data_IF_093107021535
#
_entry.id   IF_093107021535
#
_cell.length_a   1.000
_cell.length_b   1.000
_cell.length_c   1.000
_cell.angle_alpha   90.00
_cell.angle_beta   90.00
_cell.angle_gamma   90.00
#
_symmetry.space_group_name_H-M   'P 1'
#
loop_
_entity.id
_entity.type
_entity.pdbx_description
1 polymer ?
#
# COMPACT_ATOMS: atom_id res chain seq x y z
N UNK A 1 -3.97 -6.07 -1.20
CA UNK A 1 -4.94 -4.50 -0.53
C UNK A 1 -4.81 -5.27 0.66
N UNK A 2 -4.65 -4.31 1.75
CA UNK A 2 -4.55 -5.13 3.04
C UNK A 2 -5.19 -4.16 4.21
N UNK A 3 -6.37 -4.12 4.79
CA UNK A 3 -6.61 -2.90 5.57
C UNK A 3 -6.58 -3.13 7.19
N UNK A 4 -5.78 -2.19 7.20
CA UNK A 4 -4.93 -1.95 8.73
C UNK A 4 -6.26 -1.73 9.65
N UNK A 5 -5.66 -1.66 11.01
CA UNK A 5 -6.37 -1.16 12.24
C UNK A 5 -5.58 -1.23 13.22
N UNK A 6 -5.84 -0.30 14.07
CA UNK A 6 -5.62 -0.60 15.62
C UNK A 6 -6.73 -1.46 16.19
N UNK A 7 -6.11 -2.57 17.01
CA UNK A 7 -7.02 -3.33 17.51
C UNK A 7 -6.11 -4.29 18.32
N UNK A 8 -6.56 -4.68 20.41
CA UNK A 8 -6.18 -5.40 21.55
C UNK A 8 -4.55 -4.93 21.76
N UNK A 9 -4.32 -3.81 21.02
CA UNK A 9 -3.03 -2.66 21.81
C UNK A 9 -1.48 -2.96 20.35
N UNK A 10 -2.35 -3.50 19.48
CA UNK A 10 -1.57 -4.18 17.75
C UNK A 10 -1.79 -3.60 16.66
N UNK A 11 -1.09 -3.98 15.68
CA UNK A 11 -2.26 -3.49 14.51
C UNK A 11 -2.47 -4.53 13.84
N UNK A 12 -3.29 -4.65 13.12
CA UNK A 12 -4.58 -6.21 12.77
C UNK A 12 -4.81 -5.75 11.18
N UNK A 13 -4.91 -7.02 10.57
CA UNK A 13 -5.38 -6.92 9.53
C UNK A 13 -7.21 -7.61 9.88
N UNK A 14 -7.96 -6.62 9.57
CA UNK A 14 -9.57 -6.40 9.84
C UNK A 14 -10.23 -6.22 8.77
N UNK A 15 -11.50 -6.01 7.99
CA UNK A 15 -12.41 -5.86 7.18
C UNK A 15 -13.65 -5.38 7.91
N UNK A 16 -13.83 -4.14 8.25
CA UNK A 16 -15.04 -3.79 9.30
C UNK A 16 -15.14 -2.19 8.48
N UNK A 17 -16.49 -1.73 8.22
CA UNK A 17 -17.03 -0.70 8.01
C UNK A 17 -16.59 0.57 9.29
N UNK A 18 -16.41 1.53 8.94
CA UNK A 18 -16.62 2.80 10.03
C UNK A 18 -15.02 2.76 10.83
N UNK A 19 -13.84 2.22 10.29
CA UNK A 19 -12.60 2.49 10.40
C UNK A 19 -12.49 1.60 11.90
N UNK A 20 -13.18 1.30 12.00
CA UNK A 20 -12.84 0.37 13.61
C UNK A 20 -12.87 -1.01 13.25
N UNK A 21 -11.95 -1.88 14.36
CA UNK A 21 -12.15 -3.73 13.97
C UNK A 21 -12.63 -3.78 15.38
N UNK A 22 -13.53 -5.00 14.92
CA UNK A 22 -14.04 -6.22 15.88
C UNK A 22 -13.37 -7.25 16.31
N UNK A 23 -13.83 -7.98 17.32
CA UNK A 23 -13.81 -9.67 16.79
C UNK A 23 -13.90 -10.37 16.62
N UNK A 24 -15.29 -10.32 15.45
CA UNK A 24 -16.19 -10.79 14.53
C UNK A 24 -15.46 -10.61 13.34
N UNK A 25 -14.81 -9.40 12.44
CA UNK A 25 -13.85 -8.62 11.79
C UNK A 25 -12.35 -8.45 11.63
N UNK A 26 -12.13 -9.24 12.76
CA UNK A 26 -10.19 -9.54 12.99
C UNK A 26 -9.93 -10.48 12.25
N UNK A 27 -9.08 -10.59 11.84
CA UNK A 27 -8.58 -11.75 10.77
C UNK A 27 -7.76 -12.02 11.21
N UNK A 28 -6.41 -11.55 11.37
CA UNK A 28 -4.94 -12.01 12.18
C UNK A 28 -4.16 -10.53 12.41
N UNK A 29 -3.11 -10.83 13.55
CA UNK A 29 -2.40 -9.38 13.98
C UNK A 29 -1.68 -9.23 12.56
N UNK A 30 -1.44 -8.13 12.36
CA UNK A 30 -0.37 -7.95 10.86
C UNK A 30 0.67 -8.23 10.77
N UNK A 31 1.37 -8.30 11.46
CA UNK A 31 2.68 -9.38 12.11
C UNK A 31 3.02 -10.46 11.24
N UNK A 32 1.87 -11.28 11.30
CA UNK A 32 1.80 -12.65 10.76
C UNK A 32 1.89 -12.83 9.56
N UNK A 33 1.42 -12.13 8.42
CA UNK A 33 1.35 -11.86 7.56
C UNK A 33 2.66 -10.99 6.66
N UNK A 34 2.85 -10.04 7.67
CA UNK A 34 4.34 -9.36 7.50
C UNK A 34 5.54 -10.25 7.55
N UNK A 35 5.86 -11.03 8.18
CA UNK A 35 6.66 -12.26 8.50
C UNK A 35 6.74 -13.13 7.16
N UNK A 36 5.23 -13.55 6.71
CA UNK A 36 5.21 -14.21 5.20
C UNK A 36 6.44 -13.54 4.33
N UNK A 37 5.15 -12.19 4.05
CA UNK A 37 6.40 -11.29 3.35
C UNK A 37 7.59 -11.46 3.35
N UNK A 38 8.67 -11.14 4.39
CA UNK A 38 9.50 -11.05 4.70
C UNK A 38 10.52 -11.97 4.50
N UNK A 39 9.61 -13.62 5.16
CA UNK A 39 10.21 -15.21 4.26
C UNK A 39 10.30 -14.71 2.95
N UNK A 40 8.93 -14.14 1.92
CA UNK A 40 9.00 -14.43 0.36
C UNK A 40 10.22 -13.51 0.18
N UNK A 41 10.32 -12.82 0.28
CA UNK A 41 11.23 -11.37 0.05
C UNK A 41 13.17 -11.95 -0.11
N UNK A 42 12.89 -13.14 1.12
CA UNK A 42 14.07 -13.60 1.64
C UNK A 42 14.31 -14.59 0.78
N UNK A 43 13.61 -15.79 0.65
CA UNK A 43 13.50 -16.84 -0.47
C UNK A 43 13.99 -16.12 -1.65
N UNK A 44 13.23 -15.12 -1.89
CA UNK A 44 13.01 -14.86 -3.88
C UNK A 44 13.76 -13.27 -3.31
N UNK A 45 14.98 -13.63 -4.21
CA UNK A 45 15.91 -12.02 -4.38
C UNK A 45 15.57 -11.22 -5.19
N UNK A 46 15.28 -12.08 -6.38
CA UNK A 46 14.58 -10.87 -8.11
C UNK A 46 12.82 -10.02 -7.64
N UNK A 47 12.60 -10.87 -6.52
CA UNK A 47 11.28 -10.21 -6.22
C UNK A 47 10.92 -8.84 -5.97
N UNK A 48 9.54 -8.80 -6.19
CA UNK A 48 8.82 -7.20 -6.08
C UNK A 48 8.13 -7.60 -5.33
N UNK A 49 7.33 -6.99 -4.18
CA UNK A 49 6.24 -6.98 -3.31
C UNK A 49 5.48 -5.68 -3.29
N UNK A 50 4.25 -5.18 -4.02
CA UNK A 50 3.77 -3.97 -3.55
C UNK A 50 2.68 -4.12 -3.15
N UNK A 51 2.56 -3.23 -2.03
CA UNK A 51 1.62 -3.28 -0.80
C UNK A 51 0.52 -2.08 -0.75
N UNK A 52 -0.57 -2.51 -0.47
CA UNK A 52 -1.65 -1.09 -0.90
C UNK A 52 -2.61 -1.42 0.35
N UNK A 53 -2.46 -0.14 1.66
CA UNK A 53 -2.81 -0.04 2.98
C UNK A 53 -4.53 0.28 2.76
N UNK A 54 -5.43 -0.03 3.08
CA UNK A 54 -6.17 0.59 3.57
C UNK A 54 -6.11 0.97 4.87
N UNK A 55 -5.61 2.18 5.62
CA UNK A 55 -4.85 2.37 6.50
C UNK A 55 -6.40 3.24 7.62
N UNK A 56 -6.55 2.30 8.99
CA UNK A 56 -7.33 3.08 9.74
C UNK A 56 -6.07 2.97 11.09
N UNK A 57 -4.81 2.76 10.77
CA UNK A 57 -4.23 2.99 12.03
C UNK A 57 -4.03 4.19 12.31
N UNK A 58 -4.35 4.75 13.81
CA UNK A 58 -4.13 6.00 14.35
C UNK A 58 -3.02 6.03 15.59
N UNK A 59 -2.47 4.70 15.74
CA UNK A 59 -1.36 5.06 16.82
C UNK A 59 -0.18 5.36 16.31
N UNK A 60 0.64 6.34 17.14
CA UNK A 60 1.94 6.42 16.30
C UNK A 60 2.88 6.04 15.95
N UNK A 61 3.03 5.79 14.83
CA UNK A 61 4.17 4.68 14.18
C UNK A 61 3.87 3.58 14.03
N UNK A 62 2.41 2.84 14.22
CA UNK A 62 2.13 1.55 14.79
C UNK A 62 2.39 0.80 13.45
N UNK A 63 2.09 0.95 12.22
CA UNK A 63 2.87 0.54 10.64
C UNK A 63 4.22 1.00 10.76
N UNK A 64 4.74 1.87 11.00
CA UNK A 64 6.18 1.87 10.30
C UNK A 64 6.80 0.59 11.56
N UNK A 65 6.37 0.75 13.19
CA UNK A 65 7.14 -0.11 13.76
C UNK A 65 6.27 -1.59 13.72
N UNK A 66 5.23 -1.78 13.20
CA UNK A 66 4.94 -3.66 12.58
C UNK A 66 6.19 -3.87 11.24
N UNK A 67 6.29 -2.75 10.39
CA UNK A 67 7.19 -3.23 9.30
C UNK A 67 8.36 -3.37 9.81
N UNK A 68 9.25 -2.50 10.81
CA UNK A 68 10.55 -2.34 11.18
C UNK A 68 10.60 -3.82 12.22
N UNK A 69 9.72 -4.15 12.91
CA UNK A 69 9.91 -5.36 13.68
C UNK A 69 9.71 -6.80 12.99
N UNK A 70 8.48 -6.84 12.00
CA UNK A 70 9.26 -7.60 10.90
C UNK A 70 10.38 -7.40 9.94
N UNK A 71 11.10 -7.24 9.78
CA UNK A 71 12.28 -6.84 9.01
C UNK A 71 12.49 -6.84 7.81
N UNK A 72 10.89 -5.88 7.42
CA UNK A 72 10.44 -5.62 6.11
C UNK A 72 11.54 -4.13 5.31
N UNK A 73 12.31 -3.28 6.58
CA UNK A 73 12.59 -2.08 6.65
C UNK A 73 14.14 -2.39 5.03
N UNK A 74 15.09 -3.32 5.38
CA UNK A 74 15.86 -3.67 4.66
C UNK A 74 15.38 -3.82 2.76
N UNK A 75 13.86 -4.06 3.01
CA UNK A 75 13.61 -4.20 1.42
C UNK A 75 12.55 -2.97 0.81
N UNK A 76 12.63 -2.32 1.92
CA UNK A 76 11.94 -0.59 1.69
C UNK A 76 12.18 0.43 0.35
N UNK A 77 11.23 0.60 -0.18
CA UNK A 77 11.75 1.51 -1.76
C UNK A 77 10.83 2.99 -1.05
N UNK A 78 11.93 3.95 -1.28
CA UNK A 78 12.10 5.28 -0.42
C UNK A 78 11.02 5.98 -1.32
N UNK A 79 10.26 6.71 -0.34
CA UNK A 79 9.36 8.07 -1.03
C UNK A 79 9.86 8.88 -1.84
N UNK A 80 11.08 9.10 -1.63
CA UNK A 80 12.58 10.29 -2.45
C UNK A 80 12.89 9.84 -3.77
N UNK A 81 12.65 8.20 -4.20
CA UNK A 81 12.61 7.69 -5.31
C UNK A 81 11.64 7.12 -6.35
N UNK A 82 10.55 7.61 -5.62
CA UNK A 82 8.92 7.43 -6.32
C UNK A 82 8.62 8.60 -7.12
N UNK A 83 8.79 8.23 -8.66
CA UNK A 83 8.48 8.95 -9.35
C UNK A 83 7.26 10.00 -8.80
N UNK A 84 7.60 11.43 -9.57
CA UNK A 84 6.67 12.12 -9.53
C UNK A 84 6.10 13.10 -10.58
N UNK A 85 5.12 13.69 -11.08
CA UNK A 85 4.76 14.24 -12.37
C UNK A 85 5.00 13.58 -13.82
N UNK A 86 4.47 11.94 -13.95
CA UNK A 86 4.07 11.01 -14.82
C UNK A 86 6.25 10.53 -15.29
N UNK A 87 7.13 10.82 -14.06
CA UNK A 87 8.47 10.17 -14.67
C UNK A 87 8.28 8.23 -14.41
N UNK A 88 9.15 8.05 -14.92
CA UNK A 88 9.36 6.78 -14.95
C UNK A 88 9.72 6.10 -13.80
N UNK A 89 9.17 4.94 -13.51
CA UNK A 89 9.58 4.20 -12.12
C UNK A 89 11.28 3.83 -12.42
N UNK A 90 11.74 3.48 -11.48
CA UNK A 90 13.32 3.05 -11.83
C UNK A 90 13.32 1.67 -12.27
N UNK A 91 14.40 0.78 -13.37
CA UNK A 91 14.01 -0.48 -13.40
C UNK A 91 14.14 -1.10 -12.30
N UNK A 92 13.34 -2.25 -13.07
CA UNK A 92 13.56 -3.72 -11.71
C UNK A 92 14.84 -3.90 -11.80
N UNK A 93 15.71 -4.69 -12.31
CA UNK A 93 17.01 -4.72 -11.97
C UNK A 93 17.93 -3.93 -10.99
N UNK A 94 17.84 -2.31 -11.47
CA UNK A 94 18.31 -1.45 -10.45
C UNK A 94 17.39 -1.64 -8.71
N UNK A 95 16.30 -1.52 -8.90
CA UNK A 95 15.42 -2.19 -7.40
C UNK A 95 15.73 -3.30 -6.83
N UNK A 96 15.95 -4.23 -7.91
CA UNK A 96 16.60 -5.54 -6.82
C UNK A 96 17.94 -4.93 -6.74
N UNK A 97 19.01 -4.88 -7.74
CA UNK A 97 20.39 -4.69 -6.97
C UNK A 97 20.63 -3.78 -5.81
N UNK A 98 19.61 -2.71 -5.58
CA UNK A 98 19.79 -2.11 -4.23
C UNK A 98 18.89 -2.69 -2.87
N UNK A 99 18.07 -3.67 -3.49
CA UNK A 99 17.54 -4.43 -2.42
C UNK A 99 16.47 -3.52 -1.80
N UNK A 100 15.97 -2.78 -2.74
CA UNK A 100 14.82 -1.51 -3.15
C UNK A 100 13.23 -2.83 -3.33
N UNK A 101 12.77 -3.60 -2.79
CA UNK A 101 11.72 -4.89 -3.07
C UNK A 101 10.26 -4.37 -2.50
N UNK A 102 10.18 -3.59 -1.76
CA UNK A 102 9.15 -3.56 -1.16
C UNK A 102 8.99 -2.71 -1.30
N UNK A 103 7.29 -2.45 -1.92
CA UNK A 103 6.46 -0.78 -2.39
C UNK A 103 5.75 -0.26 -1.49
N UNK A 104 5.03 0.44 -0.58
CA UNK A 104 4.28 0.44 0.58
C UNK A 104 3.44 1.76 -0.39
N UNK A 105 2.11 1.69 -0.10
CA UNK A 105 1.23 2.33 -0.50
C UNK A 105 0.11 2.73 0.96
N UNK A 106 -0.27 3.92 1.41
CA UNK A 106 -1.43 4.31 2.21
C UNK A 106 -2.67 4.81 1.63
N UNK A 107 -3.55 4.88 1.95
CA UNK A 107 -4.59 5.57 1.88
C UNK A 107 -4.93 6.38 3.26
N UNK A 108 -3.91 7.26 3.42
CA UNK A 108 -4.18 8.00 5.02
C UNK A 108 -3.15 8.72 4.03
N UNK A 109 -3.46 10.15 4.04
CA UNK A 109 -2.65 11.17 3.45
C UNK A 109 -1.80 11.32 4.61
N UNK A 110 -1.91 11.49 5.83
CA UNK A 110 -0.56 12.08 6.78
C UNK A 110 0.27 11.07 6.76
N UNK A 111 -0.04 9.69 6.34
CA UNK A 111 1.41 9.23 6.92
C UNK A 111 2.85 9.41 5.96
N UNK A 112 2.43 9.79 4.71
CA UNK A 112 3.97 10.24 3.81
C UNK A 112 5.13 11.05 4.55
N UNK A 113 3.93 12.01 4.92
CA UNK A 113 5.03 13.22 5.84
C UNK A 113 5.51 12.85 6.99
N UNK A 114 4.91 11.74 7.81
CA UNK A 114 5.04 11.25 9.10
C UNK A 114 5.80 10.21 9.16
N UNK A 115 5.69 9.35 8.48
CA UNK A 115 6.07 7.88 8.17
C UNK A 115 6.91 7.56 7.20
N UNK A 116 6.81 8.52 6.33
CA UNK A 116 7.53 8.24 4.97
C UNK A 116 6.96 7.11 4.12
N UNK A 117 5.27 6.70 4.39
CA UNK A 117 4.59 5.55 3.76
C UNK A 117 3.88 6.17 2.25
N UNK A 118 4.29 5.74 1.20
CA UNK A 118 3.78 6.76 -0.05
C UNK A 118 2.03 7.03 -0.02
N UNK A 119 1.63 7.84 0.06
CA UNK A 119 -0.07 7.92 -0.30
C UNK A 119 -0.24 7.79 -1.64
N UNK A 120 -0.95 7.16 -1.93
CA UNK A 120 -1.62 5.89 -3.03
C UNK A 120 -1.84 6.99 -3.99
N UNK A 121 -2.91 8.04 -3.64
CA UNK A 121 -3.55 9.23 -4.62
C UNK A 121 -2.38 10.05 -4.87
N UNK A 122 -1.19 10.17 -4.37
CA UNK A 122 -0.10 11.07 -5.20
C UNK A 122 0.64 10.23 -6.36
N UNK A 123 0.62 8.74 -6.42
CA UNK A 123 1.24 7.96 -7.04
C UNK A 123 0.40 7.00 -8.43
N UNK A 124 -1.12 6.85 -7.87
CA UNK A 124 -1.87 6.39 -8.86
C UNK A 124 -3.35 6.50 -8.94
N UNK A 125 -3.59 6.58 -10.16
CA UNK A 125 -5.00 6.20 -10.36
C UNK A 125 -5.77 5.11 -10.23
N UNK A 126 -7.20 4.93 -10.20
CA UNK A 126 -8.06 3.85 -9.79
C UNK A 126 -9.45 3.92 -10.57
N UNK A 127 -9.81 3.19 -10.99
CA UNK A 127 -11.35 3.00 -11.53
C UNK A 127 -12.16 2.40 -10.07
N UNK A 128 -13.71 3.08 -10.39
CA UNK A 128 -14.46 2.83 -9.34
C UNK A 128 -14.34 0.81 -9.83
N UNK A 129 -14.69 0.67 -7.65
CA UNK A 129 -14.76 -0.99 -7.92
C UNK A 129 -16.49 -0.99 -8.38
N UNK A 130 -16.23 -2.44 -8.58
CA UNK A 130 -17.61 -3.59 -8.78
C UNK A 130 -18.45 -3.03 -9.64
N UNK A 131 -19.67 -3.09 -10.03
CA UNK A 131 -20.59 -2.91 -11.28
C UNK A 131 -20.56 -1.15 -11.41
N UNK A 132 -20.35 -0.63 -10.76
CA UNK A 132 -20.27 0.75 -10.87
C UNK A 132 -19.28 1.18 -11.65
N UNK A 133 -17.96 0.52 -11.74
CA UNK A 133 -16.96 0.77 -12.54
C UNK A 133 -16.84 -0.15 -13.83
N UNK A 134 -17.80 -1.33 -14.22
CA UNK A 134 -17.36 -2.22 -14.83
C UNK A 134 -18.92 -1.75 -16.04
N UNK A 135 -18.99 -0.18 -16.98
CA UNK A 135 -19.15 0.77 -17.66
C UNK A 135 -18.92 0.07 -19.46
N UNK A 136 -19.31 -0.09 -20.25
CA UNK A 136 -19.09 -0.59 -21.61
C UNK A 136 -18.49 0.83 -21.95
N UNK A 137 -16.92 1.34 -22.72
CA UNK A 137 -16.93 2.28 -22.96
C UNK A 137 -16.95 3.53 -21.91
N UNK A 138 -17.15 3.55 -20.72
CA UNK A 138 -16.70 4.19 -19.37
C UNK A 138 -15.68 3.37 -19.02
N UNK A 139 -14.67 4.07 -18.28
CA UNK A 139 -14.15 4.13 -16.81
C UNK A 139 -14.33 5.11 -15.89
N UNK A 140 -15.25 5.16 -15.20
CA UNK A 140 -15.25 6.10 -13.96
C UNK A 140 -14.11 5.58 -13.21
N UNK A 141 -13.68 6.79 -12.65
CA UNK A 141 -12.12 6.73 -11.48
C UNK A 141 -13.29 6.85 -9.99
N UNK A 142 -12.17 5.99 -9.08
CA UNK A 142 -12.61 6.14 -7.82
C UNK A 142 -13.11 7.68 -7.40
N UNK A 143 -13.81 7.58 -6.52
CA UNK A 143 -13.90 9.08 -5.86
C UNK A 143 -12.59 9.57 -5.39
N UNK A 144 -12.10 8.83 -4.50
CA UNK A 144 -10.70 9.39 -4.32
C UNK A 144 -9.80 9.64 -5.21
N UNK A 145 -9.36 8.97 -6.01
CA UNK A 145 -8.92 8.90 -7.18
C UNK A 145 -9.11 10.12 -8.48
N UNK A 146 -7.97 10.98 -8.63
CA UNK A 146 -7.61 11.49 -10.24
C UNK A 146 -8.43 11.05 -11.11
N UNK A 147 -8.89 11.88 -11.87
CA UNK A 147 -9.20 11.30 -13.25
C UNK A 147 -8.53 10.31 -13.64
N UNK A 148 -9.07 8.97 -14.72
CA UNK A 148 -7.99 7.92 -15.20
C UNK A 148 -7.15 8.41 -16.25
N UNK A 149 -7.20 9.40 -17.04
CA UNK A 149 -6.43 10.20 -17.87
C UNK A 149 -5.36 11.09 -17.32
N UNK A 150 -5.41 11.23 -16.07
CA UNK A 150 -3.82 12.05 -15.56
C UNK A 150 -2.61 11.42 -15.67
N UNK A 151 -1.70 11.85 -16.53
CA UNK A 151 -0.59 11.85 -16.58
C UNK A 151 0.65 11.76 -16.07
N UNK A 152 -0.12 12.53 -14.51
CA UNK A 152 1.32 12.63 -13.74
C UNK A 152 1.34 12.26 -12.63
N UNK A 153 0.14 11.12 -12.72
CA UNK A 153 0.30 9.59 -11.89
C UNK A 153 1.44 8.85 -12.73
N UNK A 154 1.99 8.15 -12.07
CA UNK A 154 3.25 7.17 -12.40
C UNK A 154 1.96 5.32 -12.87
N UNK A 155 1.00 5.61 -12.19
CA UNK A 155 0.64 3.96 -11.84
C UNK A 155 -1.13 4.03 -12.07
N UNK A 156 -1.58 2.98 -12.53
CA UNK A 156 -2.96 2.86 -13.04
C UNK A 156 -3.25 1.38 -12.11
N UNK A 157 -4.24 1.28 -10.56
CA UNK A 157 -4.59 0.26 -10.32
C UNK A 157 -6.32 0.21 -10.88
N UNK A 158 -6.35 -1.08 -11.34
CA UNK A 158 -7.66 -1.76 -12.37
C UNK A 158 -8.38 -2.29 -11.26
N UNK A 159 -9.56 -2.40 -11.02
CA UNK A 159 -10.48 -2.94 -10.20
C UNK A 159 -10.99 -3.83 -11.14
N UNK A 160 -11.75 -5.14 -10.92
CA UNK A 160 -12.52 -5.83 -11.71
C UNK A 160 -14.02 -6.18 -10.91
#
# INVERSE_FOLDING_TARGET
>A
MLDTYDFEGDIWLCHSPGGKCHDVTAFEPAMDTLREIEAFLAANPSEIVTIILEDYVESPNGLTNVFKNAGLMKYWFPVSRMPKNGQDWPLVSDMVANNQRLIVFTSNKTKEATEGIAYQWNYMVENQYGDGGMKAGECPARKESAALGDKTKPLVKINS
#
